data_IF_503936625525
#
_entry.id   IF_503936625525
#
_cell.length_a   1.000
_cell.length_b   1.000
_cell.length_c   1.000
_cell.angle_alpha   90.00
_cell.angle_beta   90.00
_cell.angle_gamma   90.00
#
_symmetry.space_group_name_H-M   'P 1'
#
loop_
_entity.id
_entity.type
_entity.pdbx_description
1 polymer ?
#
# COMPACT_ATOMS: atom_id res chain seq x y z
N UNK A 1 25.35 -4.38 30.11
CA UNK A 1 24.82 -3.48 28.92
C UNK A 1 26.12 -3.37 28.09
N UNK A 2 26.62 -3.65 27.36
CA UNK A 2 27.32 -3.66 26.08
C UNK A 2 27.26 -2.37 25.30
N UNK A 3 28.27 -1.07 25.12
CA UNK A 3 28.21 0.11 24.62
C UNK A 3 28.51 -0.43 23.19
N UNK A 4 27.63 -0.19 22.02
CA UNK A 4 28.04 -0.55 20.74
C UNK A 4 27.87 0.96 20.21
N UNK A 5 28.69 0.81 18.59
CA UNK A 5 28.57 2.13 17.75
C UNK A 5 28.62 1.53 16.11
N UNK A 6 28.14 2.52 15.23
CA UNK A 6 28.33 1.75 13.91
C UNK A 6 27.95 -0.15 13.57
N UNK A 7 26.56 0.00 14.37
CA UNK A 7 26.18 -1.42 13.74
C UNK A 7 25.11 -2.26 12.72
N UNK A 8 25.55 -0.66 11.71
CA UNK A 8 24.60 -0.97 11.06
C UNK A 8 25.77 -1.08 9.18
N UNK A 9 25.30 -0.78 8.08
CA UNK A 9 23.57 0.10 8.05
C UNK A 9 22.40 -1.38 7.87
N UNK A 10 21.30 -0.64 8.41
CA UNK A 10 20.20 -1.38 8.94
C UNK A 10 19.45 -1.29 7.14
N UNK A 11 19.31 -2.72 7.06
CA UNK A 11 18.97 -3.64 5.55
C UNK A 11 16.95 -3.14 5.77
N UNK A 12 16.44 -4.10 6.75
CA UNK A 12 15.22 -3.28 6.85
C UNK A 12 14.73 -3.16 8.74
N UNK A 13 13.82 -2.40 8.67
CA UNK A 13 13.14 -2.45 10.04
C UNK A 13 11.54 -3.44 9.29
N UNK A 14 10.97 -3.85 10.88
CA UNK A 14 9.79 -4.38 10.62
C UNK A 14 8.82 -4.52 12.21
N UNK A 15 7.63 -4.76 12.48
CA UNK A 15 6.67 -4.70 13.69
C UNK A 15 6.14 -6.26 13.78
N UNK A 16 6.21 -6.29 15.43
CA UNK A 16 5.86 -7.44 15.64
C UNK A 16 5.09 -7.62 16.50
N UNK A 17 4.71 -8.52 17.53
CA UNK A 17 4.19 -8.47 18.73
C UNK A 17 2.24 -7.85 18.75
N UNK A 18 1.72 -8.45 17.76
CA UNK A 18 0.47 -8.14 17.86
C UNK A 18 -0.70 -9.09 18.52
N UNK A 19 0.05 -9.56 19.93
CA UNK A 19 -0.44 -10.40 20.94
C UNK A 19 -1.09 -9.88 22.26
N UNK A 20 -1.79 -8.56 22.34
CA UNK A 20 -2.67 -8.23 23.29
C UNK A 20 -1.39 -8.10 24.66
N UNK A 21 -0.03 -7.42 24.23
CA UNK A 21 1.20 -7.17 24.70
C UNK A 21 1.54 -5.76 25.35
N UNK A 22 1.44 -5.29 26.47
CA UNK A 22 1.52 -3.86 26.82
C UNK A 22 2.66 -3.00 25.14
N UNK A 23 3.40 -3.21 24.64
CA UNK A 23 4.08 -2.62 23.16
C UNK A 23 4.44 -3.76 22.39
N UNK A 24 4.22 -2.88 20.54
CA UNK A 24 5.10 -3.50 19.80
C UNK A 24 6.15 -3.67 20.12
N UNK A 25 6.54 -4.46 19.35
CA UNK A 25 8.11 -4.90 18.68
C UNK A 25 8.60 -4.57 17.76
N UNK A 26 9.73 -3.45 17.72
CA UNK A 26 10.45 -2.84 16.96
C UNK A 26 11.50 -3.84 16.42
N UNK A 27 11.89 -4.78 15.24
CA UNK A 27 12.92 -5.07 14.66
C UNK A 27 13.83 -4.14 13.98
N UNK A 28 15.05 -4.28 13.81
CA UNK A 28 16.31 -3.77 12.89
C UNK A 28 16.70 -5.52 12.14
N UNK A 29 17.07 -5.19 11.26
CA UNK A 29 17.09 -6.24 10.49
C UNK A 29 18.82 -5.66 9.78
N UNK A 30 19.77 -6.10 10.20
CA UNK A 30 21.29 -6.21 9.36
C UNK A 30 22.07 -7.55 8.88
N UNK A 31 22.58 -6.98 8.19
CA UNK A 31 23.99 -8.66 7.88
C UNK A 31 24.67 -9.10 9.13
N UNK A 32 24.28 -8.60 10.10
CA UNK A 32 25.11 -9.66 11.54
C UNK A 32 24.24 -10.04 11.93
N UNK A 33 22.66 -9.22 12.17
CA UNK A 33 21.75 -9.94 12.57
C UNK A 33 20.39 -8.84 12.86
N UNK A 34 19.54 -9.42 13.83
CA UNK A 34 18.47 -8.77 14.03
C UNK A 34 18.22 -8.24 15.43
N UNK A 35 18.33 -7.01 15.70
CA UNK A 35 18.32 -5.94 16.79
C UNK A 35 16.67 -5.62 17.22
N UNK A 36 16.31 -6.36 18.50
CA UNK A 36 15.51 -5.89 18.87
C UNK A 36 15.19 -4.38 19.76
N UNK A 37 14.34 -3.48 19.53
CA UNK A 37 14.73 -2.12 20.15
C UNK A 37 13.70 -2.25 21.71
N UNK A 38 14.86 -1.73 22.43
CA UNK A 38 13.78 -1.39 23.76
C UNK A 38 13.55 0.36 23.80
N UNK A 39 14.12 0.84 24.72
CA UNK A 39 13.95 2.19 25.21
C UNK A 39 14.65 3.15 24.24
N UNK A 40 14.74 4.50 23.58
CA UNK A 40 15.46 5.26 22.70
C UNK A 40 16.43 5.87 23.89
N UNK A 41 17.92 6.21 23.04
CA UNK A 41 19.03 7.28 23.88
C UNK A 41 17.80 8.33 24.50
N UNK A 42 18.24 8.95 24.83
CA UNK A 42 17.39 10.47 25.22
C UNK A 42 17.31 11.23 24.17
N UNK A 43 18.94 11.65 23.36
CA UNK A 43 18.67 12.31 22.44
C UNK A 43 18.13 11.82 20.99
N UNK A 44 17.86 10.97 20.78
CA UNK A 44 17.34 9.75 19.60
C UNK A 44 15.83 10.19 20.06
N UNK A 45 15.42 10.46 21.03
CA UNK A 45 14.03 10.23 21.63
C UNK A 45 12.86 11.11 20.68
N UNK A 46 13.40 12.19 20.40
CA UNK A 46 12.49 13.38 19.37
C UNK A 46 12.08 12.64 18.35
N UNK A 47 13.49 11.96 17.42
CA UNK A 47 13.55 11.57 16.52
C UNK A 47 12.07 10.30 16.24
N UNK A 48 11.93 9.61 17.52
CA UNK A 48 11.56 8.20 17.72
C UNK A 48 10.07 8.68 17.79
N UNK A 49 9.60 9.69 18.25
CA UNK A 49 8.41 9.85 19.22
C UNK A 49 7.32 9.83 18.05
N UNK A 50 7.54 10.43 17.12
CA UNK A 50 6.24 10.35 16.06
C UNK A 50 5.93 9.08 15.44
N UNK A 51 7.43 8.41 15.55
CA UNK A 51 7.20 6.88 14.90
C UNK A 51 6.64 6.03 15.68
N UNK A 52 6.86 5.87 17.20
CA UNK A 52 6.40 5.41 18.43
C UNK A 52 4.92 5.62 18.07
N UNK A 53 4.32 6.66 18.34
CA UNK A 53 2.61 6.67 18.26
C UNK A 53 2.19 6.02 17.17
N UNK A 54 2.46 6.57 15.76
CA UNK A 54 2.25 5.19 14.87
C UNK A 54 2.10 4.02 14.89
N UNK A 55 3.00 3.29 15.55
CA UNK A 55 3.67 2.06 15.79
C UNK A 55 2.29 1.78 16.96
N UNK A 56 2.43 2.34 18.00
CA UNK A 56 1.34 2.14 18.97
C UNK A 56 -0.45 2.28 18.67
N UNK A 57 -0.15 3.09 17.56
CA UNK A 57 -1.74 3.43 16.77
C UNK A 57 -2.20 2.02 15.91
N UNK A 58 -0.90 1.19 15.21
CA UNK A 58 -1.01 0.29 14.11
C UNK A 58 -1.15 -1.24 15.04
N UNK A 59 -0.44 -1.25 16.84
CA UNK A 59 -0.46 -2.38 17.44
C UNK A 59 -1.91 -2.52 17.80
N UNK A 60 -2.21 -1.18 18.00
CA UNK A 60 -3.83 -1.45 19.15
C UNK A 60 -4.84 -1.79 17.81
N UNK A 61 -4.65 -0.78 16.30
CA UNK A 61 -6.25 -1.49 15.70
C UNK A 61 -5.84 -2.83 14.93
N UNK A 62 -4.52 -3.56 14.96
CA UNK A 62 -4.21 -4.58 14.47
C UNK A 62 -4.45 -5.56 15.34
N UNK A 63 -4.21 -5.69 16.58
CA UNK A 63 -5.10 -6.31 17.65
C UNK A 63 -6.25 -6.78 17.64
N UNK A 64 -7.37 -5.27 17.40
CA UNK A 64 -8.95 -5.44 17.62
C UNK A 64 -8.98 -5.90 16.09
N UNK A 65 -8.14 -6.18 14.64
CA UNK A 65 -8.53 -6.68 13.99
C UNK A 65 -8.53 -8.17 13.44
N UNK A 66 -7.39 -8.85 15.08
CA UNK A 66 -6.82 -10.19 15.39
C UNK A 66 -7.67 -10.54 15.84
N UNK A 67 -8.56 -10.11 16.67
CA UNK A 67 -9.89 -10.88 17.63
C UNK A 67 -10.12 -12.01 17.49
N UNK A 68 -9.63 -13.00 17.24
CA UNK A 68 -10.50 -14.24 17.38
C UNK A 68 -11.83 -14.33 17.64
N UNK A 69 -12.27 -13.53 19.23
CA UNK A 69 -13.80 -13.35 19.81
C UNK A 69 -14.72 -12.87 18.39
N UNK A 70 -14.04 -12.25 17.89
CA UNK A 70 -14.79 -11.04 16.29
C UNK A 70 -14.28 -11.84 14.63
N UNK A 71 -13.63 -12.95 14.81
CA UNK A 71 -13.70 -13.67 13.46
C UNK A 71 -14.60 -13.75 12.45
N UNK A 72 -15.72 -13.96 12.95
CA UNK A 72 -16.92 -14.25 12.14
C UNK A 72 -17.86 -12.67 12.00
N UNK A 73 -17.41 -11.76 12.58
CA UNK A 73 -18.20 -10.31 12.79
C UNK A 73 -17.29 -9.52 11.60
N UNK A 74 -18.16 -8.89 10.77
CA UNK A 74 -17.17 -7.95 10.19
C UNK A 74 -17.28 -6.13 11.35
N UNK A 75 -15.78 -6.19 11.32
CA UNK A 75 -15.62 -4.84 11.94
C UNK A 75 -16.11 -3.56 10.99
N UNK A 76 -16.71 -2.46 11.22
CA UNK A 76 -16.91 -1.20 10.59
C UNK A 76 -16.01 -0.20 11.02
N UNK A 77 -15.99 0.56 10.60
CA UNK A 77 -14.91 1.91 11.22
C UNK A 77 -15.89 2.35 12.40
N UNK A 78 -16.94 2.76 12.44
CA UNK A 78 -17.89 3.25 13.88
C UNK A 78 -16.76 2.79 14.83
N UNK A 79 -17.27 1.42 14.61
CA UNK A 79 -16.69 0.26 15.80
C UNK A 79 -15.16 0.40 16.02
N UNK A 80 -14.40 0.08 15.04
CA UNK A 80 -13.35 0.13 14.98
C UNK A 80 -12.48 1.22 16.27
N UNK A 81 -13.31 2.50 15.72
CA UNK A 81 -12.58 3.83 16.24
C UNK A 81 -13.36 3.62 17.92
N UNK A 82 -14.64 2.77 18.09
CA UNK A 82 -14.88 2.42 19.76
C UNK A 82 -13.50 1.78 20.51
N UNK A 83 -13.41 0.59 19.50
CA UNK A 83 -12.38 -0.52 20.10
C UNK A 83 -10.76 0.22 20.37
N UNK A 84 -10.31 0.88 19.52
CA UNK A 84 -9.29 1.78 19.62
C UNK A 84 -9.40 3.15 20.89
N UNK A 85 -10.66 3.04 21.21
CA UNK A 85 -10.08 4.29 22.23
C UNK A 85 -9.29 4.07 23.57
N UNK A 86 -8.72 4.58 23.82
CA UNK A 86 -9.25 6.24 24.22
C UNK A 86 -8.45 6.87 22.98
N UNK A 87 -7.83 6.37 21.92
CA UNK A 87 -7.21 7.22 20.75
C UNK A 87 -8.36 7.51 19.92
N UNK A 88 -8.32 9.21 19.35
CA UNK A 88 -9.17 10.09 19.06
C UNK A 88 -9.12 9.52 17.63
N UNK A 89 -10.56 9.55 16.97
CA UNK A 89 -10.84 9.35 15.77
C UNK A 89 -9.86 10.06 14.66
N UNK A 90 -9.56 11.21 14.78
CA UNK A 90 -8.49 12.46 13.98
C UNK A 90 -7.03 11.78 13.98
N UNK A 91 -6.48 11.21 15.00
CA UNK A 91 -5.16 10.16 15.24
C UNK A 91 -5.33 8.90 14.54
N UNK A 92 -6.19 8.50 13.85
CA UNK A 92 -6.40 6.95 13.06
C UNK A 92 -6.79 8.31 11.73
N UNK A 93 -7.15 9.04 11.42
CA UNK A 93 -6.98 9.51 10.30
C UNK A 93 -6.14 9.50 9.80
N UNK A 94 -5.28 10.72 10.26
CA UNK A 94 -4.17 11.42 10.09
C UNK A 94 -2.95 10.46 10.02
N UNK A 95 -2.97 8.91 10.40
CA UNK A 95 -2.29 8.29 10.37
C UNK A 95 -3.08 7.11 9.52
N UNK A 96 -3.59 7.04 8.36
CA UNK A 96 -4.64 5.63 7.93
C UNK A 96 -3.46 5.41 6.72
N UNK A 97 -2.44 5.84 6.09
CA UNK A 97 -1.76 5.82 5.23
C UNK A 97 -0.64 5.21 5.65
N UNK A 98 -0.09 4.94 6.96
CA UNK A 98 0.87 4.33 7.58
C UNK A 98 0.28 2.93 8.03
N UNK A 99 -0.94 2.88 8.65
CA UNK A 99 -1.82 1.82 8.82
C UNK A 99 -2.11 1.05 7.70
N UNK A 100 -2.90 1.37 6.95
CA UNK A 100 -2.29 0.41 6.32
C UNK A 100 -1.75 -0.24 5.28
N UNK A 101 -0.28 0.40 5.07
CA UNK A 101 0.65 -0.42 4.34
C UNK A 101 1.20 -0.74 5.97
N UNK A 102 1.02 -0.92 6.68
CA UNK A 102 1.42 -1.94 7.66
C UNK A 102 0.73 -3.22 7.86
N UNK A 103 -1.05 -2.78 7.72
CA UNK A 103 -1.69 -3.84 7.72
C UNK A 103 -1.71 -4.97 6.75
N UNK A 104 -1.54 -4.14 5.42
CA UNK A 104 -1.28 -5.01 3.72
C UNK A 104 -0.08 -5.30 3.53
N UNK A 105 1.12 -5.04 4.68
CA UNK A 105 2.35 -5.90 4.67
C UNK A 105 2.37 -6.91 5.38
N UNK A 106 1.46 -7.03 6.62
CA UNK A 106 1.32 -8.14 7.46
C UNK A 106 0.05 -9.21 6.52
N UNK A 107 -0.83 -8.95 5.85
CA UNK A 107 -1.57 -9.41 5.03
C UNK A 107 -0.98 -10.23 4.21
N UNK A 108 0.40 -9.45 3.27
CA UNK A 108 0.78 -9.84 2.43
C UNK A 108 1.86 -11.30 3.14
N UNK A 109 2.36 -10.68 4.28
CA UNK A 109 3.47 -12.04 5.04
C UNK A 109 2.93 -13.03 5.41
N UNK A 110 1.63 -12.30 6.39
CA UNK A 110 0.97 -13.90 7.04
C UNK A 110 -0.18 -14.73 6.73
N UNK A 111 -0.53 -14.20 5.01
CA UNK A 111 -1.54 -14.74 4.95
C UNK A 111 -2.83 -14.23 5.41
N UNK A 112 -3.14 -13.21 6.11
CA UNK A 112 -4.57 -12.63 6.55
C UNK A 112 -5.13 -11.76 5.72
N UNK A 113 -6.49 -11.67 6.04
CA UNK A 113 -7.10 -10.95 4.73
C UNK A 113 -7.77 -9.25 5.49
N UNK A 114 -7.09 -9.22 6.58
CA UNK A 114 -7.61 -7.67 7.78
C UNK A 114 -7.99 -6.83 6.45
N UNK A 115 -7.36 -6.53 5.44
CA UNK A 115 -7.80 -5.48 4.65
C UNK A 115 -8.66 -6.05 3.99
N UNK A 116 -9.34 -6.94 4.04
CA UNK A 116 -11.11 -6.98 3.71
C UNK A 116 -11.75 -6.73 4.04
N UNK A 117 -11.36 -6.19 5.47
CA UNK A 117 -12.37 -5.50 6.24
C UNK A 117 -13.35 -4.43 5.98
N UNK A 118 -14.76 -4.34 6.42
CA UNK A 118 -15.19 -2.78 5.82
C UNK A 118 -14.44 -1.78 6.44
N UNK A 119 -13.93 -1.78 7.68
CA UNK A 119 -13.42 -0.43 8.79
C UNK A 119 -12.05 -0.16 8.01
N UNK A 120 -11.04 -1.06 7.19
CA UNK A 120 -10.07 -1.26 6.10
C UNK A 120 -10.70 -0.20 4.97
N UNK A 121 -11.71 -1.00 4.58
CA UNK A 121 -11.98 -0.07 3.13
C UNK A 121 -12.13 0.92 3.65
N UNK A 122 -12.83 1.33 4.58
CA UNK A 122 -13.39 2.62 4.70
C UNK A 122 -12.06 3.37 4.95
N UNK A 123 -11.32 3.13 5.49
CA UNK A 123 -10.14 4.38 6.11
C UNK A 123 -9.24 3.96 4.52
N UNK A 124 -9.06 3.51 3.88
CA UNK A 124 -8.59 3.98 2.74
C UNK A 124 -9.32 4.65 1.76
N UNK A 125 -10.55 4.54 1.63
CA UNK A 125 -11.45 5.52 1.16
C UNK A 125 -11.11 7.50 1.44
N UNK A 126 -11.48 6.91 3.06
CA UNK A 126 -10.89 8.21 4.00
C UNK A 126 -9.75 8.43 3.54
N UNK A 127 -8.86 7.68 3.89
CA UNK A 127 -7.23 8.68 3.83
C UNK A 127 -7.19 8.64 2.25
N UNK A 128 -7.94 8.58 1.41
CA UNK A 128 -7.49 9.39 -0.47
C UNK A 128 -6.82 8.30 -0.81
N UNK A 129 -6.36 7.02 -0.50
CA UNK A 129 -5.67 6.07 -1.09
C UNK A 129 -6.34 5.38 -2.27
N UNK A 130 -7.39 5.98 -2.53
CA UNK A 130 -7.77 5.64 -3.89
C UNK A 130 -6.86 5.30 -5.28
N UNK A 131 -6.34 4.42 -5.61
CA UNK A 131 -5.70 4.19 -6.85
C UNK A 131 -6.83 4.89 -8.25
N UNK A 132 -7.46 5.93 -7.94
CA UNK A 132 -7.84 6.18 -9.35
C UNK A 132 -6.96 7.59 -9.90
N UNK A 133 -5.98 6.85 -10.78
CA UNK A 133 -5.19 7.61 -11.64
C UNK A 133 -4.16 6.67 -12.83
N UNK A 134 -4.92 5.38 -13.62
CA UNK A 134 -4.13 4.83 -13.93
C UNK A 134 -4.94 4.01 -15.69
N UNK A 135 -6.10 4.21 -15.41
CA UNK A 135 -7.16 3.34 -16.14
C UNK A 135 -7.93 4.49 -17.22
N UNK A 136 -7.81 5.44 -17.74
CA UNK A 136 -8.78 6.25 -18.61
C UNK A 136 -7.73 6.94 -19.82
N UNK A 137 -8.45 6.22 -21.17
CA UNK A 137 -8.10 6.47 -22.47
C UNK A 137 -7.31 6.05 -23.21
N UNK A 138 -7.50 4.44 -23.72
CA UNK A 138 -7.73 4.03 -24.53
C UNK A 138 -9.26 2.95 -25.30
N UNK A 139 -10.06 4.09 -25.73
CA UNK A 139 -10.61 3.89 -26.77
C UNK A 139 -12.18 5.24 -26.32
N UNK A 140 -12.12 5.88 -27.89
CA UNK A 140 -13.16 6.41 -28.08
C UNK A 140 -12.63 7.92 -29.40
N UNK A 141 -11.98 7.74 -30.38
CA UNK A 141 -12.14 8.27 -31.18
C UNK A 141 -11.89 7.94 -32.45
N UNK A 142 -13.05 7.12 -33.18
CA UNK A 142 -13.21 7.17 -34.34
C UNK A 142 -14.37 6.73 -34.95
N UNK A 143 -15.48 7.48 -34.60
CA UNK A 143 -16.52 7.25 -35.31
C UNK A 143 -17.17 8.54 -35.71
N UNK A 144 -17.09 9.64 -37.01
CA UNK A 144 -18.23 9.70 -37.50
C UNK A 144 -17.70 11.15 -38.60
N UNK A 145 -17.36 10.99 -39.61
CA UNK A 145 -17.13 12.33 -40.87
C UNK A 145 -18.05 11.95 -41.94
N UNK A 146 -18.75 12.77 -42.48
CA UNK A 146 -19.48 12.07 -43.76
C UNK A 146 -18.64 12.76 -44.87
N UNK A 147 -17.74 11.66 -45.62
CA UNK A 147 -17.25 12.44 -46.66
C UNK A 147 -18.12 12.18 -47.47
N UNK A 148 -18.33 13.10 -48.36
CA UNK A 148 -19.45 13.50 -49.62
C UNK A 148 -19.11 12.50 -50.77
N UNK A 149 -20.41 11.98 -51.68
CA UNK A 149 -19.73 11.27 -52.36
C UNK A 149 -20.07 12.52 -53.77
N UNK A 150 -18.39 11.95 -54.42
CA UNK A 150 -18.37 11.90 -56.11
C UNK A 150 -18.06 11.09 -57.10
N UNK A 151 -19.20 11.12 -57.79
CA UNK A 151 -18.85 9.48 -59.15
C UNK A 151 -18.01 10.06 -59.89
N UNK A 152 -17.59 8.73 -60.48
CA UNK A 152 -16.96 8.37 -61.91
C UNK A 152 -16.36 9.65 -62.57
N UNK A 153 -14.99 9.09 -62.67
CA UNK A 153 -14.87 8.47 -64.40
C UNK A 153 -13.67 7.55 -64.72
N UNK A 154 -13.84 6.79 -65.77
CA UNK A 154 -12.68 5.39 -65.99
C UNK A 154 -11.42 5.98 -66.67
N UNK A 155 -10.73 4.99 -66.59
CA UNK A 155 -9.80 4.85 -67.66
C UNK A 155 -8.50 3.66 -67.40
N UNK A 156 -8.53 2.25 -67.65
CA UNK A 156 -7.61 1.67 -67.88
C UNK A 156 -7.08 2.04 -69.08
N UNK A 157 -5.68 0.81 -69.47
CA UNK A 157 -4.62 -0.03 -68.32
C UNK A 157 -3.20 0.22 -69.31
N UNK A 158 -2.19 0.47 -68.87
CA UNK A 158 -0.97 -0.08 -69.72
C UNK A 158 0.66 -0.59 -68.75
N UNK A 159 0.78 -1.99 -69.03
CA UNK A 159 2.03 -2.62 -68.96
C UNK A 159 2.84 -2.77 -67.64
N UNK A 160 3.00 -4.32 -67.55
CA UNK A 160 4.70 -4.47 -67.12
C UNK A 160 5.36 -4.60 -68.04
N UNK A 161 6.93 -4.55 -67.41
CA UNK A 161 7.84 -5.67 -67.38
C UNK A 161 8.65 -5.41 -65.49
N UNK A 162 8.61 -6.94 -65.62
CA UNK A 162 9.80 -7.12 -64.40
C UNK A 162 11.30 -7.42 -65.23
N UNK A 163 12.27 -7.48 -64.91
CA UNK A 163 12.85 -8.41 -63.77
C UNK A 163 14.40 -7.89 -63.40
N UNK A 164 14.63 -8.39 -62.41
CA UNK A 164 16.17 -8.67 -61.87
C UNK A 164 17.48 -7.76 -60.99
N UNK A 165 18.09 -8.88 -60.47
CA UNK A 165 19.32 -8.66 -60.19
C UNK A 165 19.67 -8.08 -58.57
N UNK A 166 20.46 -8.39 -57.40
CA UNK A 166 21.33 -9.90 -57.03
C UNK A 166 21.64 -9.01 -55.95
N UNK A 167 21.68 -10.42 -54.80
CA UNK A 167 22.55 -10.90 -53.74
C UNK A 167 23.64 -10.11 -54.09
N UNK A 168 24.24 -9.51 -52.73
CA UNK A 168 25.31 -9.65 -52.17
C UNK A 168 24.63 -9.83 -50.50
#
# INVERSE_FOLDING_TARGET
MVACCRMGPIDEWWLSGFDGGQRAIVGFSTVYGEYILAKPHSEYRFLMESALEKIHLTKRVTECLLDDSRKEEAVEYEELLELVAPISADAVQSHASFLIEQVRAMDDEEGTELMRQPCMQTLVELGGLNEDADSEEADQENVDRPTGRRDRRSRAPERRPQPRRHRR
#
